data_IF_732607925329
#
_entry.id   IF_732607925329
#
_cell.length_a   1.000
_cell.length_b   1.000
_cell.length_c   1.000
_cell.angle_alpha   90.00
_cell.angle_beta   90.00
_cell.angle_gamma   90.00
#
_symmetry.space_group_name_H-M   'P 1'
#
loop_
_entity.id
_entity.type
_entity.pdbx_description
1 polymer ?
#
# COMPACT_ATOMS: atom_id res chain seq x y z
N UNK A 1 35.25 28.43 15.99
CA UNK A 1 33.83 27.63 15.04
C UNK A 1 32.43 27.45 15.85
N UNK A 2 31.53 28.23 15.54
CA UNK A 2 30.49 28.79 16.10
C UNK A 2 29.20 27.63 15.78
N UNK A 3 28.93 26.97 17.25
CA UNK A 3 27.99 25.96 16.81
C UNK A 3 26.62 27.17 16.17
N UNK A 4 26.50 26.57 14.88
CA UNK A 4 24.67 26.75 14.38
C UNK A 4 23.83 26.46 15.53
N UNK A 5 23.38 27.82 15.74
CA UNK A 5 21.69 27.54 16.87
C UNK A 5 20.36 27.51 15.46
N UNK A 6 20.33 26.20 15.49
CA UNK A 6 19.56 25.54 14.23
C UNK A 6 18.33 26.41 15.22
N UNK A 7 17.09 27.13 14.79
CA UNK A 7 16.22 27.27 15.38
C UNK A 7 15.09 26.04 15.42
N UNK A 8 14.46 25.80 16.41
CA UNK A 8 13.89 24.50 17.30
C UNK A 8 12.65 25.21 16.55
N UNK A 9 11.81 24.95 15.72
CA UNK A 9 10.51 24.92 15.34
C UNK A 9 9.65 24.14 16.35
N UNK A 10 10.64 23.29 16.95
CA UNK A 10 9.34 22.53 17.53
C UNK A 10 8.87 23.30 18.61
N UNK A 11 7.45 23.68 18.90
CA UNK A 11 6.46 24.52 20.10
C UNK A 11 6.89 23.18 21.57
N UNK A 12 7.92 24.02 22.47
CA UNK A 12 8.25 23.70 23.88
C UNK A 12 6.42 22.90 24.38
N UNK A 13 7.04 22.03 24.70
CA UNK A 13 6.56 20.35 25.11
C UNK A 13 5.98 21.08 27.06
N UNK A 14 5.42 21.06 27.41
CA UNK A 14 4.75 21.21 28.76
C UNK A 14 5.84 20.05 29.67
N UNK A 15 6.69 20.16 29.93
CA UNK A 15 8.14 19.20 30.73
C UNK A 15 7.52 18.98 32.06
N UNK A 16 6.80 17.89 31.79
CA UNK A 16 6.65 16.69 33.11
C UNK A 16 8.10 16.84 34.02
N UNK A 17 7.66 16.91 35.08
CA UNK A 17 8.95 16.30 36.05
C UNK A 17 9.65 14.97 35.68
N UNK A 18 10.32 14.14 35.33
CA UNK A 18 10.49 12.83 35.05
C UNK A 18 10.07 12.07 36.38
N UNK A 19 8.92 11.13 35.79
CA UNK A 19 9.10 10.47 37.04
C UNK A 19 10.14 9.12 37.39
N UNK A 20 11.20 9.22 38.29
CA UNK A 20 12.34 8.59 38.95
C UNK A 20 11.70 7.44 38.50
N UNK A 21 10.31 6.97 39.12
CA UNK A 21 9.84 5.16 38.72
C UNK A 21 10.64 4.79 37.39
N UNK A 22 10.29 3.29 37.44
CA UNK A 22 11.03 2.64 36.98
C UNK A 22 10.09 1.25 36.88
N UNK A 23 9.44 0.75 35.23
CA UNK A 23 8.88 -0.08 35.34
C UNK A 23 9.62 -1.37 35.51
N UNK A 24 8.84 -2.59 36.72
CA UNK A 24 9.32 -3.46 37.34
C UNK A 24 9.64 -4.35 36.46
N UNK A 25 9.14 -4.60 35.36
CA UNK A 25 9.57 -5.49 33.80
C UNK A 25 10.67 -5.77 33.82
N UNK A 26 11.34 -7.02 33.41
CA UNK A 26 12.95 -7.08 32.85
C UNK A 26 13.33 -6.61 31.94
N UNK A 27 14.59 -5.98 32.00
CA UNK A 27 15.23 -4.75 31.08
C UNK A 27 15.41 -5.46 29.54
N UNK A 28 15.38 -4.47 29.05
CA UNK A 28 15.00 -5.05 27.18
C UNK A 28 16.11 -4.86 26.70
N UNK A 29 16.25 -5.95 26.46
CA UNK A 29 18.17 -6.02 25.61
C UNK A 29 17.92 -5.30 23.92
N UNK A 30 18.82 -4.57 23.56
CA UNK A 30 18.64 -4.12 22.41
C UNK A 30 18.81 -4.99 21.26
N UNK A 31 20.00 -6.20 21.81
CA UNK A 31 19.78 -7.42 20.51
C UNK A 31 18.65 -7.77 20.06
N UNK A 32 17.79 -8.14 21.34
CA UNK A 32 16.46 -8.35 21.07
C UNK A 32 15.84 -8.29 20.05
N UNK A 33 15.64 -6.83 19.55
CA UNK A 33 15.06 -6.18 18.32
C UNK A 33 15.72 -6.11 17.13
N UNK A 34 15.33 -6.14 15.85
CA UNK A 34 15.46 -6.22 14.66
C UNK A 34 16.72 -4.95 14.47
N UNK A 35 17.64 -4.88 13.51
CA UNK A 35 18.48 -3.83 13.49
C UNK A 35 18.02 -2.72 13.02
N UNK A 36 16.69 -2.76 11.80
CA UNK A 36 15.87 -1.58 11.44
C UNK A 36 14.59 -1.10 12.94
N UNK A 37 14.71 -1.92 13.96
CA UNK A 37 13.75 -1.55 15.11
C UNK A 37 14.30 -0.93 15.79
N UNK A 38 15.62 -0.26 16.07
CA UNK A 38 16.08 0.50 16.87
C UNK A 38 16.91 1.64 16.04
N UNK A 39 17.56 2.23 16.78
CA UNK A 39 18.82 3.79 16.20
C UNK A 39 19.35 3.94 17.41
N UNK A 40 20.79 3.81 17.76
CA UNK A 40 21.74 3.85 18.59
C UNK A 40 22.37 5.32 18.38
N UNK A 41 22.11 6.17 17.41
CA UNK A 41 22.58 7.18 17.01
C UNK A 41 22.86 8.04 18.26
N UNK A 42 23.69 8.84 19.33
CA UNK A 42 23.27 9.35 20.54
C UNK A 42 22.48 10.61 20.63
N UNK A 43 21.82 11.11 19.09
CA UNK A 43 21.17 12.28 19.29
C UNK A 43 20.02 12.04 19.43
N UNK A 44 19.72 10.67 18.87
CA UNK A 44 18.31 10.29 18.32
C UNK A 44 17.67 8.89 18.81
N UNK A 45 18.81 8.15 20.50
CA UNK A 45 18.74 7.01 20.83
C UNK A 45 17.05 6.88 20.77
N UNK A 46 16.30 5.59 19.72
CA UNK A 46 15.33 5.11 20.17
C UNK A 46 14.90 3.78 19.52
N UNK A 47 13.91 3.21 20.08
CA UNK A 47 13.62 1.78 19.56
C UNK A 47 11.93 1.64 19.90
N UNK A 48 11.97 0.71 18.61
CA UNK A 48 10.27 0.31 18.69
C UNK A 48 9.95 -0.76 20.22
N UNK A 49 8.93 -0.58 20.95
CA UNK A 49 8.34 -0.75 21.87
C UNK A 49 7.93 -2.31 22.00
N UNK A 50 7.97 -3.53 22.21
CA UNK A 50 8.05 -4.45 21.84
C UNK A 50 6.40 -4.76 22.18
N UNK A 51 5.79 -3.82 23.35
CA UNK A 51 4.10 -4.18 23.44
C UNK A 51 3.03 -3.10 22.70
N UNK A 52 3.85 -1.95 22.21
CA UNK A 52 2.77 -1.09 21.41
C UNK A 52 3.41 -0.84 19.89
N UNK A 53 4.35 -1.74 19.83
CA UNK A 53 4.89 -0.80 18.28
C UNK A 53 5.29 0.44 18.24
N UNK A 54 5.23 1.15 18.73
CA UNK A 54 5.45 2.79 18.11
C UNK A 54 6.93 3.12 18.46
N UNK A 55 7.39 3.79 18.02
CA UNK A 55 9.05 3.88 17.96
C UNK A 55 8.96 5.36 19.49
N UNK A 56 9.89 4.48 20.24
CA UNK A 56 10.44 5.90 21.66
C UNK A 56 11.42 5.84 21.57
N UNK A 57 11.67 7.01 22.12
CA UNK A 57 13.12 7.53 22.53
C UNK A 57 13.48 7.04 23.69
N UNK A 58 15.19 6.81 24.05
CA UNK A 58 15.75 6.12 25.11
C UNK A 58 16.46 7.09 25.77
N UNK A 59 15.69 7.31 27.28
CA UNK A 59 16.30 8.75 28.11
C UNK A 59 17.77 7.83 28.56
N UNK A 60 18.68 8.97 28.60
CA UNK A 60 20.27 8.60 28.76
C UNK A 60 20.69 7.51 27.80
N UNK A 61 20.79 7.42 26.92
CA UNK A 61 21.57 6.17 26.27
C UNK A 61 23.25 6.40 27.19
N UNK A 62 23.89 6.89 27.19
CA UNK A 62 24.66 6.89 28.00
C UNK A 62 24.68 6.88 29.60
N UNK A 63 23.31 7.38 30.17
CA UNK A 63 23.64 6.92 31.79
C UNK A 63 23.62 5.19 32.25
N UNK A 64 23.78 5.40 33.69
CA UNK A 64 23.86 4.00 34.37
C UNK A 64 22.72 3.67 33.91
N UNK A 65 21.49 4.04 33.82
CA UNK A 65 20.08 3.30 33.43
C UNK A 65 19.26 4.10 32.81
N UNK A 66 19.41 3.33 31.27
CA UNK A 66 18.63 4.04 30.15
C UNK A 66 17.51 3.19 30.39
N UNK A 67 16.49 4.59 30.11
CA UNK A 67 14.96 3.74 29.62
C UNK A 67 14.01 4.11 29.16
N UNK A 68 13.35 3.35 28.57
CA UNK A 68 12.22 4.01 27.51
C UNK A 68 11.53 5.59 27.89
N UNK A 69 11.20 6.55 27.33
CA UNK A 69 10.65 7.51 27.71
C UNK A 69 9.20 7.05 27.86
N UNK A 70 7.99 7.56 28.73
CA UNK A 70 6.69 7.33 28.69
C UNK A 70 5.95 8.19 27.86
N UNK A 71 5.29 6.52 27.00
CA UNK A 71 4.65 6.72 25.73
C UNK A 71 3.38 6.32 26.31
N UNK A 72 2.42 6.08 25.56
CA UNK A 72 1.05 5.28 25.56
C UNK A 72 0.90 4.45 24.15
N UNK A 73 -0.41 4.02 24.51
CA UNK A 73 -0.62 2.63 23.16
C UNK A 73 -1.50 3.32 22.33
N UNK A 74 -1.28 2.93 20.90
CA UNK A 74 -2.39 3.35 19.87
C UNK A 74 -1.10 4.62 18.86
N UNK A 75 -2.51 5.09 18.13
CA UNK A 75 -1.48 6.31 17.10
C UNK A 75 -2.10 7.56 17.67
N UNK A 76 -0.98 8.38 17.73
CA UNK A 76 -1.45 9.74 18.29
C UNK A 76 -2.26 10.58 17.39
N UNK A 77 -3.22 11.00 18.26
CA UNK A 77 -4.28 11.63 17.49
C UNK A 77 -5.47 10.62 16.93
N UNK A 78 -5.46 10.49 17.46
CA UNK A 78 -6.42 8.64 16.75
C UNK A 78 -6.87 8.08 17.93
N UNK A 79 -5.92 7.48 18.85
CA UNK A 79 -6.84 6.64 19.84
C UNK A 79 -6.73 7.51 21.27
N UNK A 80 -7.40 7.04 21.99
CA UNK A 80 -7.54 7.21 23.38
C UNK A 80 -6.20 7.06 24.31
N UNK A 81 -5.33 8.29 25.13
CA UNK A 81 -3.84 7.67 25.45
C UNK A 81 -3.92 6.84 26.47
N UNK A 82 -4.02 5.93 26.24
CA UNK A 82 -3.76 4.64 27.45
C UNK A 82 -2.42 4.43 27.45
N UNK A 83 -1.93 4.50 28.55
CA UNK A 83 -0.27 4.26 29.39
C UNK A 83 0.47 2.87 28.59
N UNK A 84 1.33 2.98 28.00
CA UNK A 84 1.84 1.48 27.57
C UNK A 84 2.33 0.49 28.94
N UNK A 85 1.88 -1.05 28.91
CA UNK A 85 2.77 -1.48 30.11
C UNK A 85 3.95 -1.67 29.77
N UNK A 86 4.72 -1.55 28.38
CA UNK A 86 6.42 -1.51 28.40
C UNK A 86 7.19 0.09 28.70
N UNK A 87 6.06 1.00 28.94
CA UNK A 87 6.34 2.35 29.34
C UNK A 87 7.40 2.25 30.82
N UNK A 88 8.51 3.04 30.50
CA UNK A 88 9.42 3.57 31.99
C UNK A 88 10.36 2.18 31.84
N UNK A 89 10.20 0.95 31.05
CA UNK A 89 11.24 0.18 30.54
C UNK A 89 12.54 0.54 31.20
N UNK A 90 13.36 -0.55 31.64
CA UNK A 90 14.83 -0.39 31.31
C UNK A 90 14.97 -0.66 30.07
N UNK A 91 16.39 -0.16 29.45
CA UNK A 91 16.90 -0.95 28.61
C UNK A 91 18.22 -1.22 28.45
N UNK A 92 18.75 -2.36 28.18
CA UNK A 92 20.07 -2.87 28.10
C UNK A 92 20.55 -2.46 26.76
N UNK A 93 21.75 -1.59 26.62
CA UNK A 93 22.02 -0.97 25.61
C UNK A 93 23.57 -2.26 25.45
N UNK A 94 23.50 -3.55 24.48
CA UNK A 94 24.34 -4.40 24.48
C UNK A 94 25.18 -4.57 23.18
N UNK A 95 24.42 -3.93 21.84
CA UNK A 95 25.21 -3.71 20.91
C UNK A 95 25.76 -2.15 20.68
N UNK A 96 27.30 -2.36 20.63
CA UNK A 96 27.94 -0.98 19.98
C UNK A 96 27.23 -0.19 18.97
N UNK A 97 27.26 1.08 18.70
CA UNK A 97 26.46 2.12 17.74
C UNK A 97 27.46 1.66 16.83
N UNK A 98 28.45 1.73 16.48
CA UNK A 98 29.29 1.45 15.54
C UNK A 98 28.77 0.02 14.16
N UNK A 99 28.89 -1.04 15.65
CA UNK A 99 28.10 -2.50 14.74
C UNK A 99 27.02 -2.44 14.29
N UNK A 100 25.84 -1.59 15.36
CA UNK A 100 24.74 -1.35 14.13
C UNK A 100 24.91 -0.74 13.03
N UNK A 101 25.11 0.68 12.85
CA UNK A 101 25.50 1.35 11.67
C UNK A 101 25.74 0.39 10.49
N UNK A 102 27.46 -0.77 10.75
CA UNK A 102 27.83 -1.59 9.83
C UNK A 102 26.48 -2.38 9.25
N UNK A 103 25.84 -2.80 10.21
CA UNK A 103 24.21 -3.78 9.99
C UNK A 103 23.65 -3.24 8.99
N UNK A 104 23.32 -2.03 9.75
CA UNK A 104 22.52 -1.26 8.19
C UNK A 104 22.65 -0.99 6.94
N UNK A 105 23.94 -0.55 7.26
CA UNK A 105 24.99 -0.31 5.95
C UNK A 105 24.70 -1.26 4.63
N UNK A 106 25.25 -2.55 5.35
CA UNK A 106 25.26 -3.73 4.84
C UNK A 106 23.93 -4.10 4.41
N UNK A 107 22.97 -4.73 5.05
CA UNK A 107 21.34 -5.01 4.44
C UNK A 107 21.07 -3.43 3.18
N UNK A 108 21.19 -2.90 3.48
CA UNK A 108 21.11 -1.70 2.58
C UNK A 108 21.85 -1.76 1.32
N UNK A 109 23.11 -2.49 1.30
CA UNK A 109 23.78 -3.01 0.28
C UNK A 109 23.17 -4.51 -0.45
N UNK A 110 22.76 -5.12 0.13
CA UNK A 110 21.82 -6.45 0.15
C UNK A 110 20.92 -6.00 -1.00
N UNK A 111 19.94 -5.23 -0.17
CA UNK A 111 18.81 -4.87 -0.39
C UNK A 111 18.46 -4.22 -2.01
N UNK A 112 19.56 -3.20 -2.32
CA UNK A 112 20.40 -2.32 -3.54
C UNK A 112 20.50 -3.35 -4.65
N UNK A 113 21.35 -4.56 -4.09
CA UNK A 113 21.48 -6.07 -5.68
C UNK A 113 20.14 -6.28 -5.78
N UNK A 114 19.27 -6.52 -5.24
CA UNK A 114 17.94 -6.86 -5.90
C UNK A 114 17.78 -5.97 -7.05
N UNK A 115 17.79 -6.66 -8.45
CA UNK A 115 17.21 -6.24 -9.55
C UNK A 115 16.34 -5.49 -9.52
N UNK A 116 16.25 -4.29 -10.03
CA UNK A 116 15.03 -3.29 -9.97
C UNK A 116 14.23 -3.34 -10.66
N UNK A 117 12.79 -4.25 -10.44
CA UNK A 117 11.96 -4.32 -11.64
C UNK A 117 11.86 -3.35 -12.78
N UNK A 118 11.87 -3.87 -14.02
CA UNK A 118 11.76 -2.64 -15.31
C UNK A 118 10.45 -1.92 -15.43
N UNK A 119 10.57 -0.71 -14.91
CA UNK A 119 8.85 -0.35 -15.10
C UNK A 119 8.69 0.20 -16.49
N UNK A 120 7.79 -1.18 -16.63
CA UNK A 120 7.00 -0.96 -18.21
C UNK A 120 6.26 0.22 -18.32
N UNK A 121 6.35 1.28 -19.21
CA UNK A 121 5.74 2.15 -19.26
C UNK A 121 4.73 1.58 -19.85
N UNK A 122 3.41 1.80 -19.30
CA UNK A 122 1.60 2.07 -19.72
C UNK A 122 2.01 2.28 -21.26
N UNK A 123 1.59 1.12 -22.51
CA UNK A 123 1.08 2.01 -23.74
C UNK A 123 1.05 3.55 -23.79
N UNK A 124 1.39 4.20 -24.66
CA UNK A 124 0.55 5.12 -24.89
C UNK A 124 -0.76 5.34 -25.59
N UNK A 125 -1.84 5.04 -25.37
CA UNK A 125 -2.69 4.76 -26.31
C UNK A 125 -2.78 5.95 -26.95
N UNK A 126 -2.67 6.17 -28.58
CA UNK A 126 -3.10 7.03 -29.18
C UNK A 126 -4.59 8.01 -28.87
N UNK A 127 -4.60 8.99 -29.10
CA UNK A 127 -5.81 10.01 -28.21
C UNK A 127 -7.03 9.47 -29.49
N UNK A 128 -7.64 9.25 -28.38
CA UNK A 128 -9.46 9.19 -29.62
C UNK A 128 -9.59 10.26 -30.49
N UNK A 129 -9.62 10.17 -31.79
CA UNK A 129 -10.24 10.81 -32.56
C UNK A 129 -11.32 11.69 -32.06
N UNK A 130 -11.33 13.68 -32.34
CA UNK A 130 -12.54 13.91 -32.23
C UNK A 130 -13.44 13.61 -32.32
N UNK A 131 -14.75 13.93 -31.72
CA UNK A 131 -16.31 13.42 -31.61
C UNK A 131 -16.88 13.75 -33.19
N UNK A 132 -15.89 14.86 -33.90
CA UNK A 132 -16.65 15.58 -35.05
C UNK A 132 -15.91 14.66 -36.41
N UNK A 133 -14.82 14.12 -35.72
CA UNK A 133 -14.34 13.50 -36.97
C UNK A 133 -14.66 12.18 -36.84
N UNK A 134 -15.22 11.58 -35.26
CA UNK A 134 -15.91 10.43 -35.41
C UNK A 134 -17.35 10.48 -36.80
N UNK A 135 -17.68 11.40 -36.04
CA UNK A 135 -19.31 11.57 -36.93
C UNK A 135 -19.15 12.12 -38.45
N UNK A 136 -17.78 12.64 -39.03
CA UNK A 136 -17.12 12.40 -40.15
C UNK A 136 -17.44 11.20 -41.09
N UNK A 137 -16.44 10.65 -40.23
CA UNK A 137 -16.01 9.00 -40.44
C UNK A 137 -17.34 8.34 -40.87
N UNK A 138 -18.95 8.90 -40.15
CA UNK A 138 -19.71 7.81 -40.22
C UNK A 138 -20.35 8.16 -41.07
N UNK A 139 -20.48 9.85 -41.33
CA UNK A 139 -21.07 10.27 -42.61
C UNK A 139 -20.32 9.61 -44.12
N UNK A 140 -19.15 9.49 -44.03
CA UNK A 140 -18.38 9.08 -45.41
C UNK A 140 -18.52 7.65 -45.48
N UNK A 141 -18.63 6.90 -44.78
CA UNK A 141 -18.98 5.62 -44.75
C UNK A 141 -20.52 5.11 -44.66
N UNK A 142 -21.52 6.11 -44.67
CA UNK A 142 -22.67 6.16 -44.80
C UNK A 142 -23.52 6.76 -46.36
N UNK A 143 -22.25 7.57 -46.77
CA UNK A 143 -22.16 8.18 -48.53
C UNK A 143 -21.27 6.78 -49.47
N UNK A 144 -20.56 5.56 -48.99
CA UNK A 144 -20.44 4.44 -49.71
C UNK A 144 -21.21 3.01 -49.30
N UNK A 145 -22.64 3.50 -49.01
CA UNK A 145 -23.76 2.37 -48.63
C UNK A 145 -23.98 1.78 -50.17
N UNK A 146 -22.84 1.39 -51.21
CA UNK A 146 -23.11 0.89 -52.31
C UNK A 146 -21.84 -0.42 -52.03
N UNK A 147 -22.07 -1.49 -51.85
CA UNK A 147 -21.42 -2.47 -51.88
C UNK A 147 -21.18 -2.62 -53.14
N UNK A 148 -20.09 -3.53 -54.29
CA UNK A 148 -19.72 -3.33 -55.96
C UNK A 148 -20.63 -3.90 -56.25
N UNK A 149 -21.72 -4.93 -55.40
CA UNK A 149 -22.70 -6.11 -56.30
C UNK A 149 -24.02 -5.60 -55.97
N UNK A 150 -24.59 -4.09 -55.64
CA UNK A 150 -25.34 -2.94 -55.75
C UNK A 150 -26.66 -3.40 -54.32
N UNK A 151 -25.95 -4.30 -53.77
CA UNK A 151 -26.92 -4.42 -52.19
C UNK A 151 -26.67 -3.71 -50.91
N UNK A 152 -27.87 -3.38 -50.51
CA UNK A 152 -27.31 -2.26 -49.14
C UNK A 152 -27.03 -3.11 -48.14
N UNK A 153 -25.79 -2.47 -47.09
CA UNK A 153 -25.08 -3.20 -46.27
C UNK A 153 -25.38 -3.99 -45.29
N UNK A 154 -27.19 -3.43 -45.11
CA UNK A 154 -27.86 -4.22 -43.85
C UNK A 154 -28.07 -5.59 -44.46
N UNK A 155 -28.40 -5.76 -45.69
CA UNK A 155 -28.75 -7.02 -45.99
C UNK A 155 -27.37 -8.38 -46.04
N UNK A 156 -26.34 -7.44 -46.75
CA UNK A 156 -25.04 -8.44 -46.93
C UNK A 156 -24.47 -8.49 -44.68
N UNK A 157 -25.12 -7.95 -43.83
CA UNK A 157 -24.53 -7.99 -42.82
C UNK A 157 -25.60 -9.18 -42.00
N UNK A 158 -27.07 -9.11 -42.29
CA UNK A 158 -28.03 -10.23 -41.82
C UNK A 158 -27.42 -11.21 -42.91
N UNK A 159 -27.01 -11.56 -44.06
CA UNK A 159 -26.94 -12.75 -44.64
C UNK A 159 -25.45 -13.18 -43.96
N UNK A 160 -24.54 -12.92 -43.54
CA UNK A 160 -23.47 -13.02 -42.75
C UNK A 160 -23.48 -13.42 -41.65
N UNK A 161 -24.43 -12.98 -40.48
CA UNK A 161 -25.09 -13.27 -39.28
C UNK A 161 -25.69 -14.70 -39.73
N UNK A 162 -26.47 -14.73 -40.93
CA UNK A 162 -27.35 -16.05 -41.13
C UNK A 162 -26.57 -17.54 -41.25
N UNK A 163 -24.90 -16.96 -42.21
CA UNK A 163 -24.10 -18.23 -42.61
C UNK A 163 -23.44 -18.40 -41.11
N UNK A 164 -23.23 -17.52 -40.04
CA UNK A 164 -22.81 -17.54 -38.48
C UNK A 164 -23.44 -18.14 -37.76
N UNK A 165 -24.56 -18.09 -37.79
CA UNK A 165 -25.42 -18.73 -36.92
C UNK A 165 -25.37 -20.22 -36.07
N UNK A 166 -25.58 -21.19 -37.30
CA UNK A 166 -25.05 -22.56 -36.87
C UNK A 166 -23.49 -22.59 -35.74
N UNK A 167 -22.57 -21.89 -36.28
CA UNK A 167 -21.44 -21.97 -35.85
C UNK A 167 -21.37 -21.57 -34.47
N UNK A 168 -22.21 -20.33 -34.34
CA UNK A 168 -22.43 -19.51 -33.03
C UNK A 168 -23.06 -20.74 -32.53
N UNK A 169 -24.23 -21.37 -32.67
CA UNK A 169 -24.71 -22.07 -32.15
C UNK A 169 -23.87 -23.42 -31.31
N UNK A 170 -23.32 -23.77 -32.12
CA UNK A 170 -22.48 -25.15 -32.01
C UNK A 170 -21.54 -24.78 -31.46
N UNK A 171 -20.73 -23.55 -30.79
CA UNK A 171 -19.86 -23.00 -30.16
C UNK A 171 -20.54 -22.74 -28.52
N UNK A 172 -21.87 -22.27 -28.54
CA UNK A 172 -22.41 -22.31 -27.47
C UNK A 172 -22.99 -23.62 -27.09
N UNK A 173 -23.30 -24.33 -27.24
CA UNK A 173 -23.74 -26.24 -27.23
C UNK A 173 -22.51 -26.64 -26.67
N UNK A 174 -20.82 -26.43 -27.04
CA UNK A 174 -20.17 -26.71 -26.29
C UNK A 174 -19.50 -25.99 -25.33
N UNK A 175 -20.01 -25.00 -25.44
CA UNK A 175 -19.46 -24.51 -24.03
C UNK A 175 -20.61 -24.79 -22.70
N UNK A 176 -21.80 -24.41 -23.29
CA UNK A 176 -22.71 -25.09 -21.89
C UNK A 176 -22.06 -27.24 -21.70
N UNK A 177 -21.69 -27.70 -21.94
CA UNK A 177 -20.86 -28.51 -21.84
C UNK A 177 -19.50 -28.92 -20.94
N UNK A 178 -19.68 -28.98 -19.64
CA UNK A 178 -19.38 -28.66 -18.59
C UNK A 178 -18.55 -30.31 -18.66
N UNK A 179 -16.98 -30.55 -18.94
CA UNK A 179 -16.19 -31.87 -18.16
C UNK A 179 -16.92 -32.27 -16.91
N UNK A 180 -16.71 -33.55 -16.95
CA UNK A 180 -16.98 -33.77 -15.71
C UNK A 180 -15.90 -33.80 -14.45
N UNK A 181 -16.47 -32.76 -13.53
CA UNK A 181 -14.98 -32.14 -12.60
C UNK A 181 -14.77 -31.05 -12.10
N UNK A 182 -14.72 -30.23 -13.52
CA UNK A 182 -15.06 -28.80 -13.25
C UNK A 182 -15.92 -28.07 -13.09
N UNK A 183 -17.02 -28.41 -11.70
CA UNK A 183 -17.39 -27.63 -11.19
C UNK A 183 -16.89 -26.60 -10.76
N UNK A 184 -17.43 -25.03 -11.27
CA UNK A 184 -16.40 -23.70 -11.13
C UNK A 184 -16.91 -23.39 -9.24
N UNK A 185 -15.34 -23.73 -8.50
CA UNK A 185 -15.51 -22.99 -7.32
C UNK A 185 -16.47 -22.23 -6.28
N UNK A 186 -17.23 -22.63 -5.97
CA UNK A 186 -18.28 -21.97 -5.99
C UNK A 186 -18.34 -20.45 -6.13
N UNK A 187 -18.34 -19.43 -6.88
CA UNK A 187 -18.57 -17.92 -7.27
C UNK A 187 -19.56 -17.80 -6.09
N UNK A 188 -19.35 -16.49 -4.58
CA UNK A 188 -20.35 -16.00 -4.09
C UNK A 188 -21.18 -15.56 -5.05
N UNK A 189 -22.75 -15.96 -4.25
CA UNK A 189 -23.89 -15.47 -5.42
C UNK A 189 -23.89 -13.95 -5.49
N UNK A 190 -23.22 -13.71 -7.11
CA UNK A 190 -23.90 -12.04 -7.03
C UNK A 190 -25.21 -11.87 -6.79
N UNK A 191 -25.46 -10.47 -5.78
CA UNK A 191 -26.62 -10.52 -5.52
C UNK A 191 -27.54 -9.81 -7.04
N UNK A 192 -28.66 -10.55 -7.29
CA UNK A 192 -29.23 -10.07 -8.51
C UNK A 192 -30.22 -8.99 -8.13
N UNK A 193 -30.58 -8.86 -7.34
CA UNK A 193 -31.09 -7.04 -6.70
C UNK A 193 -29.81 -6.03 -6.87
N UNK A 194 -30.06 -4.88 -8.14
CA UNK A 194 -29.46 -4.24 -8.21
C UNK A 194 -29.44 -3.09 -6.86
N UNK A 195 -28.12 -2.57 -6.44
CA UNK A 195 -28.50 -1.58 -5.09
C UNK A 195 -28.83 -0.41 -6.18
N UNK A 196 -30.15 0.31 -5.66
CA UNK A 196 -30.56 1.80 -5.70
C UNK A 196 -29.85 2.69 -4.89
N UNK A 197 -28.80 3.53 -5.18
CA UNK A 197 -28.24 4.65 -4.65
C UNK A 197 -29.74 5.53 -3.93
N UNK A 198 -29.94 4.92 -2.73
CA UNK A 198 -30.79 6.24 -1.90
C UNK A 198 -30.59 7.80 -2.36
N UNK A 199 -31.04 8.67 -3.06
CA UNK A 199 -30.66 9.99 -2.90
C UNK A 199 -30.77 10.51 -1.85
N UNK A 200 -29.61 11.17 -1.22
CA UNK A 200 -30.12 12.04 -0.18
C UNK A 200 -30.96 13.19 -0.44
N UNK A 201 -32.17 13.03 0.50
CA UNK A 201 -32.95 14.15 0.60
C UNK A 201 -32.60 15.74 1.00
N UNK A 202 -32.28 16.35 0.47
CA UNK A 202 -31.42 17.87 -0.06
C UNK A 202 -32.39 18.58 1.20
#
# INVERSE_FOLDING_TARGET
>A
MPASTLERTARPRRSRTRSRNINGRPALAVSTLKPHQYDLRPACASLVCPDCKTWVPITGIQAKKPKLVPHDTGLAGKDVAVRCQGSNRLVAVDVKAKKWEERLVDGHAETAHRRRTTVLRKPKVAVAPAVSQIAAQKQTATTGDESSDGRPLWLLREMKWASTESAVRDADTRRAELPAGDAPLGAPPVPLKTLHPKRRAS
#
